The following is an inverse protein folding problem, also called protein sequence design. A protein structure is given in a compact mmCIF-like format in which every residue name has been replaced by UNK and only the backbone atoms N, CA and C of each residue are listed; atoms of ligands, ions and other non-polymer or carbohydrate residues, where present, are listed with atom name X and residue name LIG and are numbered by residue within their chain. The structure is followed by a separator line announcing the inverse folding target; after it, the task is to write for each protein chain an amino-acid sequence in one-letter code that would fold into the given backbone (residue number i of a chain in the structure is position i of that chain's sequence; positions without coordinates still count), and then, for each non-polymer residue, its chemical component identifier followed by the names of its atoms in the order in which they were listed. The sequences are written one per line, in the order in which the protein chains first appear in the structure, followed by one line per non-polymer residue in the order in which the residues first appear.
data_IF_069459274413
#
_entry.id   IF_069459274413
#
_cell.length_a   1.000
_cell.length_b   1.000
_cell.length_c   1.000
_cell.angle_alpha   90.00
_cell.angle_beta   90.00
_cell.angle_gamma   90.00
#
_symmetry.space_group_name_H-M   'P 1'
#
loop_
_entity.id
_entity.type
_entity.pdbx_description
1 polymer ?
#
# COMPACT_ATOMS: atom_id res chain seq x y z
N UNK A 1 26.44 25.97 -24.98
CA UNK A 1 25.61 26.12 -24.04
C UNK A 1 24.40 25.07 -23.69
N UNK A 2 25.30 23.79 -23.82
CA UNK A 2 25.03 22.63 -23.59
C UNK A 2 25.41 21.56 -22.36
N UNK A 3 24.92 20.39 -22.01
CA UNK A 3 26.07 19.26 -21.29
C UNK A 3 26.33 19.97 -19.79
N UNK A 4 24.70 20.04 -19.07
CA UNK A 4 24.98 20.04 -17.71
C UNK A 4 23.65 18.88 -16.73
N UNK A 5 22.72 18.93 -17.64
CA UNK A 5 21.22 18.23 -17.11
C UNK A 5 21.21 17.17 -17.80
N UNK A 6 21.98 16.01 -18.53
CA UNK A 6 21.78 14.56 -18.96
C UNK A 6 22.90 13.88 -18.13
N UNK A 7 23.25 14.34 -17.13
CA UNK A 7 24.20 13.42 -16.34
C UNK A 7 23.38 13.15 -14.97
N UNK A 8 22.71 14.17 -14.65
CA UNK A 8 22.11 13.31 -12.91
C UNK A 8 21.04 12.79 -12.87
N UNK A 9 20.05 12.45 -14.57
CA UNK A 9 18.98 11.60 -13.97
C UNK A 9 19.72 10.15 -14.48
N UNK A 10 20.74 9.52 -14.22
CA UNK A 10 21.38 8.13 -14.88
C UNK A 10 21.22 7.90 -13.55
N UNK A 11 22.28 8.61 -12.45
CA UNK A 11 22.54 8.11 -11.26
C UNK A 11 21.47 7.96 -10.20
N UNK A 12 20.32 8.12 -10.45
CA UNK A 12 19.51 7.92 -9.62
C UNK A 12 18.32 6.20 -9.41
N UNK A 13 18.81 5.56 -10.79
CA UNK A 13 18.05 3.98 -10.72
C UNK A 13 18.53 3.52 -10.28
N UNK A 14 19.53 3.15 -9.04
CA UNK A 14 20.31 2.28 -9.20
C UNK A 14 20.66 1.80 -7.62
N UNK A 15 19.60 2.26 -6.74
CA UNK A 15 19.76 1.86 -5.07
C UNK A 15 18.61 1.08 -4.58
N UNK A 16 17.97 0.50 -5.16
CA UNK A 16 16.73 -0.48 -4.65
C UNK A 16 16.54 -1.74 -4.96
N UNK A 17 17.16 -2.47 -5.06
CA UNK A 17 16.79 -4.35 -5.15
C UNK A 17 15.31 -4.50 -5.60
N UNK A 18 13.94 -3.36 -5.84
CA UNK A 18 13.37 -3.91 -6.34
C UNK A 18 12.57 -4.29 -7.56
N UNK A 19 12.12 -4.84 -7.88
CA UNK A 19 11.74 -5.84 -9.19
C UNK A 19 10.94 -4.32 -9.89
N UNK A 20 11.34 -4.17 -10.71
CA UNK A 20 11.27 -3.15 -12.21
C UNK A 20 9.77 -3.71 -12.25
N UNK A 21 9.15 -2.94 -12.07
CA UNK A 21 7.68 -2.34 -12.28
C UNK A 21 6.70 -3.03 -13.60
N UNK A 22 6.27 -4.13 -13.95
CA UNK A 22 6.18 -4.31 -14.99
C UNK A 22 5.12 -3.99 -15.57
N UNK A 23 5.53 -2.77 -16.46
CA UNK A 23 3.62 -1.79 -17.11
C UNK A 23 3.04 -3.40 -17.54
N UNK A 24 1.92 -3.89 -17.19
CA UNK A 24 0.97 -4.47 -17.89
C UNK A 24 0.18 -3.57 -19.10
N UNK A 25 -0.05 -4.27 -19.91
CA UNK A 25 -0.83 -4.13 -21.51
C UNK A 25 -1.95 -4.53 -20.81
N UNK A 26 -3.11 -3.59 -20.38
CA UNK A 26 -4.49 -3.33 -20.54
C UNK A 26 -5.16 -5.23 -20.09
N UNK A 27 -4.55 -5.99 -19.36
CA UNK A 27 -5.02 -7.77 -19.04
C UNK A 27 -5.18 -7.42 -17.79
N UNK A 28 -6.23 -7.62 -16.96
CA UNK A 28 -6.16 -7.91 -15.52
C UNK A 28 -5.48 -9.42 -14.88
N UNK A 29 -4.96 -9.03 -13.88
CA UNK A 29 -4.05 -9.95 -13.08
C UNK A 29 -5.18 -11.07 -12.87
N UNK A 30 -4.60 -12.36 -12.97
CA UNK A 30 -5.36 -13.13 -12.77
C UNK A 30 -5.01 -13.67 -11.37
N UNK A 31 -6.06 -13.91 -10.30
CA UNK A 31 -5.45 -14.59 -8.91
C UNK A 31 -5.79 -16.12 -9.17
N UNK A 32 -4.80 -16.77 -8.78
CA UNK A 32 -5.23 -18.01 -8.36
C UNK A 32 -5.39 -18.56 -6.82
N UNK A 33 -6.78 -19.41 -6.74
CA UNK A 33 -6.97 -20.02 -5.45
C UNK A 33 -6.76 -21.19 -5.42
N UNK A 34 -6.35 -21.55 -3.90
CA UNK A 34 -6.29 -23.06 -3.80
C UNK A 34 -7.57 -23.82 -3.05
N UNK A 35 -7.81 -24.59 -3.01
CA UNK A 35 -9.83 -24.93 -2.65
C UNK A 35 -9.80 -24.45 -1.41
N UNK A 36 -8.64 -24.01 -0.24
CA UNK A 36 -9.68 -22.93 0.35
C UNK A 36 -10.20 -21.77 0.33
N UNK A 37 -9.82 -21.06 -1.19
CA UNK A 37 -10.11 -20.12 -1.27
C UNK A 37 -8.96 -19.14 -1.01
N UNK A 38 -7.99 -19.53 -0.43
CA UNK A 38 -6.37 -18.63 -0.20
C UNK A 38 -5.96 -18.22 -1.76
N UNK A 39 -5.58 -16.71 -2.25
CA UNK A 39 -5.18 -16.89 -3.28
C UNK A 39 -3.39 -17.80 -3.20
N UNK A 40 -2.86 -18.13 -4.19
CA UNK A 40 -1.53 -19.04 -4.63
C UNK A 40 -1.15 -18.63 -5.68
N UNK A 41 0.51 -18.86 -5.56
CA UNK A 41 1.09 -18.42 -7.27
C UNK A 41 1.77 -16.99 -7.45
N UNK A 42 2.00 -16.66 -8.50
CA UNK A 42 2.85 -15.15 -8.50
C UNK A 42 2.14 -13.84 -8.54
N UNK A 43 0.81 -14.19 -9.26
CA UNK A 43 -0.30 -13.17 -8.75
C UNK A 43 -1.10 -12.92 -7.54
N UNK A 44 -0.86 -13.89 -6.61
CA UNK A 44 -1.13 -13.57 -5.02
C UNK A 44 -0.34 -12.57 -3.78
N UNK A 45 1.03 -12.88 -4.61
CA UNK A 45 2.39 -12.04 -4.21
C UNK A 45 1.60 -10.73 -4.65
N UNK A 46 1.60 -10.28 -6.00
CA UNK A 46 1.14 -9.18 -6.88
C UNK A 46 -0.16 -8.39 -5.92
N UNK A 47 -1.30 -9.48 -5.80
CA UNK A 47 -2.37 -8.86 -5.07
C UNK A 47 -2.61 -8.82 -3.97
N UNK A 48 -1.32 -9.63 -2.99
CA UNK A 48 -1.03 -9.06 -1.44
C UNK A 48 -0.38 -7.63 -1.32
N UNK A 49 0.54 -7.44 -2.42
CA UNK A 49 1.21 -6.02 -2.40
C UNK A 49 0.72 -5.11 -2.63
N UNK A 50 -0.20 -4.81 -4.07
CA UNK A 50 -1.26 -3.98 -4.21
C UNK A 50 -2.55 -3.97 -3.01
N UNK A 51 -2.77 -4.37 -2.12
CA UNK A 51 -3.32 -4.18 -1.07
C UNK A 51 -2.96 -3.20 -0.39
N UNK A 52 -1.86 -3.72 -0.25
CA UNK A 52 -0.96 -3.05 1.14
C UNK A 52 -0.76 -1.35 0.30
N UNK A 53 -0.63 -1.36 -0.73
CA UNK A 53 -0.60 -0.07 -1.75
C UNK A 53 -2.16 0.50 -1.87
N UNK A 54 -3.24 -0.42 -1.77
CA UNK A 54 -4.21 0.86 -2.08
C UNK A 54 -4.91 1.18 -0.65
N UNK A 55 -4.44 -0.07 0.56
CA UNK A 55 -4.79 0.82 1.70
C UNK A 55 -3.98 1.77 2.22
N UNK A 56 -3.07 1.72 2.08
CA UNK A 56 -2.04 2.82 2.77
C UNK A 56 -2.48 4.27 2.27
N UNK A 57 -2.82 4.12 0.63
CA UNK A 57 -3.28 5.27 0.05
C UNK A 57 -4.19 5.87 0.10
N UNK A 58 -5.38 5.67 0.67
CA UNK A 58 -6.91 5.46 0.76
C UNK A 58 -7.60 5.49 2.57
N UNK A 59 -6.45 4.54 3.18
CA UNK A 59 -7.19 4.70 4.05
C UNK A 59 -6.60 5.84 5.35
N UNK A 60 -7.25 6.32 5.83
CA UNK A 60 -6.90 7.17 6.93
C UNK A 60 -6.02 6.79 8.28
N UNK A 61 -4.73 7.00 8.45
CA UNK A 61 -4.00 6.79 9.58
C UNK A 61 -4.70 6.87 11.21
N UNK A 62 -5.75 7.44 11.12
CA UNK A 62 -6.54 7.79 12.11
C UNK A 62 -7.75 6.73 12.67
N UNK A 63 -7.58 5.83 11.76
CA UNK A 63 -8.45 4.46 11.87
C UNK A 63 -7.62 3.65 12.38
N UNK A 64 -7.67 3.28 13.72
CA UNK A 64 -6.91 2.10 14.60
C UNK A 64 -7.32 0.67 14.81
N UNK A 65 -8.52 0.93 14.35
CA UNK A 65 -9.28 -0.32 14.05
C UNK A 65 -10.30 -0.66 12.51
N UNK A 66 -9.77 -1.94 11.79
CA UNK A 66 -10.60 -1.63 10.25
C UNK A 66 -12.41 -2.02 10.58
N UNK A 67 -12.59 -2.45 11.99
CA UNK A 67 -13.93 -2.22 12.01
C UNK A 67 -14.48 -0.57 12.27
N UNK A 68 -13.83 0.16 12.36
CA UNK A 68 -14.28 1.79 12.47
C UNK A 68 -13.96 2.24 11.02
N UNK A 69 -13.43 1.21 10.24
CA UNK A 69 -13.21 2.32 9.01
C UNK A 69 -14.73 2.11 7.92
N UNK A 70 -15.45 3.26 7.26
CA UNK A 70 -16.94 3.21 6.72
C UNK A 70 -17.16 2.20 5.91
N UNK A 71 -18.26 1.93 5.92
CA UNK A 71 -18.12 1.02 4.47
C UNK A 71 -18.01 1.84 3.34
N UNK A 72 -18.30 2.53 3.02
CA UNK A 72 -17.93 3.22 1.88
C UNK A 72 -16.95 3.14 1.17
N UNK A 73 -15.73 3.62 2.08
CA UNK A 73 -14.31 3.25 2.41
C UNK A 73 -13.74 1.71 1.36
N UNK A 74 -14.23 0.63 2.30
CA UNK A 74 -14.01 -0.49 2.06
C UNK A 74 -14.91 -0.94 1.16
N UNK A 75 -15.81 -0.15 0.16
CA UNK A 75 -16.49 -1.06 -1.14
C UNK A 75 -15.76 0.04 -2.23
N UNK A 76 -14.98 1.20 -1.72
CA UNK A 76 -14.52 1.60 -3.25
C UNK A 76 -12.98 1.28 -2.88
N UNK A 77 -12.89 0.18 -1.99
CA UNK A 77 -11.43 -0.07 -2.21
C UNK A 77 -11.52 -1.43 -2.70
N UNK A 78 -12.61 -2.14 -2.90
CA UNK A 78 -12.78 -3.13 -3.56
C UNK A 78 -13.44 -3.31 -4.91
N UNK A 79 -13.63 -2.24 -5.36
CA UNK A 79 -14.39 -1.87 -6.36
C UNK A 79 -13.10 -1.69 -7.16
N UNK A 80 -11.97 -0.97 -6.56
CA UNK A 80 -10.56 -0.47 -7.16
C UNK A 80 -10.02 -1.80 -7.24
N UNK A 81 -9.55 -3.09 -6.29
CA UNK A 81 -9.15 -4.04 -6.70
C UNK A 81 -9.82 -4.53 -7.57
N UNK A 82 -11.02 -4.72 -8.05
CA UNK A 82 -11.92 -5.40 -9.16
C UNK A 82 -11.56 -5.08 -10.36
N UNK A 83 -11.01 -3.94 -10.65
CA UNK A 83 -10.51 -3.09 -11.85
C UNK A 83 -9.46 -3.97 -12.28
N UNK A 84 -8.23 -4.12 -11.02
CA UNK A 84 -6.95 -4.37 -11.55
C UNK A 84 -6.89 -6.24 -11.63
N UNK A 85 -7.57 -6.69 -10.58
CA UNK A 85 -7.87 -8.00 -10.90
C UNK A 85 -9.13 -8.74 -11.49
N UNK A 86 -8.80 -10.25 -11.64
CA UNK A 86 -10.44 -11.04 -11.56
C UNK A 86 -10.34 -11.51 -10.38
N UNK A 87 -11.60 -11.16 -9.50
CA UNK A 87 -11.39 -11.60 -8.40
C UNK A 87 -12.99 -12.46 -8.23
N UNK A 88 -13.39 -13.46 -7.50
CA UNK A 88 -14.64 -13.71 -7.01
C UNK A 88 -15.11 -13.15 -6.09
N UNK A 89 -16.37 -13.04 -5.79
CA UNK A 89 -17.15 -12.17 -4.82
C UNK A 89 -17.23 -12.93 -3.87
N UNK A 90 -17.25 -14.29 -3.73
CA UNK A 90 -16.87 -14.96 -2.88
C UNK A 90 -15.88 -15.15 -2.20
N UNK A 91 -14.63 -14.43 -2.83
CA UNK A 91 -13.45 -14.13 -2.17
C UNK A 91 -13.45 -12.64 -1.47
N UNK A 92 -14.48 -11.83 -1.87
CA UNK A 92 -14.67 -10.49 -0.80
C UNK A 92 -14.38 -10.54 0.90
N UNK A 93 -15.21 -11.67 1.42
CA UNK A 93 -15.04 -11.60 2.50
C UNK A 93 -12.84 -11.74 3.38
N UNK A 94 -12.31 -12.49 2.30
CA UNK A 94 -11.12 -12.51 2.94
C UNK A 94 -9.97 -11.56 2.63
N UNK A 95 -10.94 -10.93 1.44
CA UNK A 95 -9.89 -9.54 0.39
C UNK A 95 -9.94 -8.21 2.04
N UNK A 96 -10.99 -8.38 2.27
CA UNK A 96 -11.84 -7.36 2.99
C UNK A 96 -10.84 -7.76 4.79
N UNK A 97 -10.44 -8.55 5.04
CA UNK A 97 -9.70 -9.08 6.06
C UNK A 97 -8.29 -8.82 5.66
N UNK A 98 -7.65 -9.17 4.69
CA UNK A 98 -6.52 -8.87 4.14
C UNK A 98 -6.51 -7.24 3.93
N UNK A 99 -7.25 -6.60 3.95
CA UNK A 99 -6.76 -5.09 3.62
C UNK A 99 -7.11 -4.61 5.45
N UNK A 100 -7.71 -5.53 6.41
CA UNK A 100 -7.62 -4.76 7.69
C UNK A 100 -6.17 -5.59 8.30
N UNK A 101 -5.32 -6.55 8.03
CA UNK A 101 -4.18 -6.51 8.35
C UNK A 101 -3.70 -6.10 7.91
N UNK A 102 -3.76 -4.97 6.18
CA UNK A 102 -2.39 -4.72 5.64
C UNK A 102 -2.74 -3.02 6.53
N UNK A 103 -3.73 -2.92 7.22
CA UNK A 103 -3.99 -1.73 7.76
C UNK A 103 -3.01 -1.49 9.08
N UNK A 104 -3.29 -2.45 10.06
CA UNK A 104 -2.61 -2.82 10.66
C UNK A 104 -0.91 -3.17 10.91
N UNK A 105 -0.71 -3.66 9.73
CA UNK A 105 0.67 -3.65 9.79
C UNK A 105 1.42 -2.43 9.67
N UNK A 106 0.51 -1.50 8.33
CA UNK A 106 1.37 -0.43 8.39
C UNK A 106 1.22 0.59 9.12
N UNK A 107 0.21 0.79 10.24
CA UNK A 107 -0.05 1.26 11.17
C UNK A 107 1.15 0.99 12.45
N UNK A 108 1.71 -0.50 12.50
CA UNK A 108 2.63 -0.83 13.41
C UNK A 108 4.10 -0.53 12.78
N UNK A 109 4.17 -0.85 11.46
CA UNK A 109 5.32 -0.14 10.74
C UNK A 109 5.57 1.04 10.74
N UNK A 110 4.48 2.34 10.81
CA UNK A 110 4.86 3.72 11.01
C UNK A 110 5.18 3.96 12.64
N UNK A 111 4.69 3.05 13.48
CA UNK A 111 4.77 3.29 14.63
C UNK A 111 6.24 2.98 15.00
N UNK A 112 7.03 1.82 14.44
CA UNK A 112 7.98 1.35 14.89
C UNK A 112 9.20 2.09 14.15
N UNK A 113 9.12 2.60 12.78
CA UNK A 113 10.11 3.28 12.41
C UNK A 113 9.85 4.40 12.71
N UNK A 114 9.33 5.23 12.73
CA UNK A 114 9.32 6.69 13.01
C UNK A 114 8.65 7.31 14.15
N UNK A 115 7.82 6.68 15.12
CA UNK A 115 7.39 7.22 16.10
C UNK A 115 8.47 6.60 17.10
N UNK A 116 8.64 5.38 17.43
CA UNK A 116 9.71 5.14 18.57
C UNK A 116 10.92 5.49 18.59
N UNK A 117 11.48 6.07 17.39
CA UNK A 117 12.99 6.37 17.56
C UNK A 117 12.86 7.99 18.06
N UNK A 118 11.81 8.23 17.55
CA UNK A 118 11.74 9.90 17.92
C UNK A 118 10.87 10.08 19.47
N UNK A 119 10.28 9.26 20.02
CA UNK A 119 9.92 9.53 21.19
C UNK A 119 10.07 10.44 21.91
N UNK A 120 11.50 10.87 22.20
CA UNK A 120 12.00 11.82 23.22
C UNK A 120 12.01 12.84 22.26
N UNK A 121 12.29 12.88 20.99
CA UNK A 121 12.86 14.37 19.88
C UNK A 121 11.17 14.54 19.37
N UNK A 122 10.14 15.11 19.70
CA UNK A 122 8.64 15.35 18.98
C UNK A 122 8.83 16.17 18.12
N UNK A 123 9.98 17.06 17.91
CA UNK A 123 10.13 17.98 16.95
C UNK A 123 10.39 17.62 15.49
N UNK A 124 11.01 16.23 15.81
CA UNK A 124 11.21 15.43 14.30
C UNK A 124 9.90 15.03 13.86
N UNK A 125 8.54 14.84 14.85
CA UNK A 125 7.47 13.99 14.90
C UNK A 125 6.40 15.19 13.47
N UNK A 126 6.74 16.58 13.68
CA UNK A 126 6.45 17.56 12.60
C UNK A 126 5.21 17.49 11.40
N UNK A 127 6.28 16.66 10.93
CA UNK A 127 5.86 15.83 9.67
C UNK A 127 5.76 14.57 9.29
N UNK A 128 4.86 14.43 8.36
CA UNK A 128 4.76 12.64 7.88
C UNK A 128 6.16 12.05 7.07
N UNK A 129 6.28 11.01 7.16
CA UNK A 129 7.61 10.38 6.46
C UNK A 129 7.29 11.21 5.04
N UNK A 130 8.30 11.02 4.19
CA UNK A 130 8.44 11.30 2.80
C UNK A 130 8.34 10.35 1.92
N UNK A 131 8.26 9.24 2.46
CA UNK A 131 7.77 7.71 1.71
C UNK A 131 6.51 7.74 1.63
N UNK A 132 5.66 7.90 2.93
CA UNK A 132 4.27 7.89 2.50
C UNK A 132 3.64 9.70 2.23
N UNK A 133 3.73 9.89 0.96
CA UNK A 133 3.34 11.63 0.85
C UNK A 133 1.52 11.51 0.74
N UNK A 134 1.01 10.69 0.81
CA UNK A 134 -0.58 10.33 0.64
C UNK A 134 -1.20 10.63 2.13
N UNK A 135 -0.29 10.82 3.26
CA UNK A 135 -0.58 10.53 4.74
C UNK A 135 -0.67 12.63 4.80
N UNK A 136 -1.73 12.40 5.09
CA UNK A 136 -1.82 14.18 4.86
C UNK A 136 -1.53 14.76 6.94
N UNK A 137 -0.84 15.76 6.79
CA UNK A 137 -0.30 16.19 7.64
C UNK A 137 -1.39 16.42 8.86
N UNK A 138 -2.49 16.86 8.75
CA UNK A 138 -3.31 16.55 10.03
C UNK A 138 -3.50 15.78 10.41
N UNK A 139 -3.18 14.33 9.92
CA UNK A 139 -3.73 13.22 10.50
C UNK A 139 -2.21 12.56 10.71
N UNK A 140 -1.14 13.59 10.86
CA UNK A 140 0.27 13.01 11.63
C UNK A 140 0.15 13.85 12.63
N UNK A 141 0.29 13.48 14.29
CA UNK A 141 0.48 14.16 14.95
C UNK A 141 1.66 13.54 16.20
#
# INVERSE_FOLDING_TARGET
MADIEEQNETKFSNLDGRPKRRKSVDHKVIVQYNHYGVPVGDGANDFRSYIGVLVRDNVSILYDDWQHVPLKIKDKLWDHLQTKFELDIRSKKHVVQSMGIALRNFSCALNTKFIQPNKDNRSQLKLPPWEYPKIRKLEWK
#
